data_IF_456284402436
#
_entry.id   IF_456284402436
#
_cell.length_a   1.000
_cell.length_b   1.000
_cell.length_c   1.000
_cell.angle_alpha   90.00
_cell.angle_beta   90.00
_cell.angle_gamma   90.00
#
_symmetry.space_group_name_H-M   'P 1'
#
loop_
_entity.id
_entity.type
_entity.pdbx_description
1 polymer ?
#
# COMPACT_ATOMS: atom_id res chain seq x y z
N UNK A 1 -6.39 9.74 -10.62
CA UNK A 1 -7.42 9.53 -11.86
C UNK A 1 -7.71 10.67 -12.01
N UNK A 2 -9.22 10.72 -10.96
CA UNK A 2 -9.98 12.16 -11.40
C UNK A 2 -9.24 13.06 -11.79
N UNK A 3 -8.19 13.85 -11.14
CA UNK A 3 -7.19 14.65 -11.11
C UNK A 3 -6.79 14.51 -12.35
N UNK A 4 -5.84 13.83 -13.09
CA UNK A 4 -5.76 13.54 -14.46
C UNK A 4 -6.59 13.53 -15.12
N UNK A 5 -7.99 13.32 -14.71
CA UNK A 5 -9.17 13.13 -15.76
C UNK A 5 -9.70 14.78 -15.86
N UNK A 6 -8.87 15.94 -14.96
CA UNK A 6 -9.79 17.59 -14.96
C UNK A 6 -8.63 17.93 -15.26
N UNK A 7 -7.73 17.73 -15.68
CA UNK A 7 -6.31 18.68 -16.21
C UNK A 7 -6.77 19.59 -17.60
N UNK A 8 -7.11 20.61 -17.42
CA UNK A 8 -7.50 21.64 -18.66
C UNK A 8 -7.26 21.82 -20.07
N UNK A 9 -6.26 20.48 -20.76
CA UNK A 9 -5.70 20.60 -21.74
C UNK A 9 -6.46 19.80 -22.75
N UNK A 10 -7.18 20.07 -23.03
CA UNK A 10 -8.16 18.57 -23.87
C UNK A 10 -7.54 17.61 -23.79
N UNK A 11 -6.57 17.05 -23.18
CA UNK A 11 -5.87 16.17 -23.34
C UNK A 11 -7.03 14.31 -23.48
N UNK A 12 -7.75 14.49 -22.60
CA UNK A 12 -8.90 13.62 -22.20
C UNK A 12 -10.13 13.46 -23.67
N UNK A 13 -9.57 14.03 -24.55
CA UNK A 13 -10.11 13.65 -26.05
C UNK A 13 -9.23 13.11 -26.60
N UNK A 14 -7.45 13.09 -26.45
CA UNK A 14 -6.60 12.15 -26.97
C UNK A 14 -6.57 10.75 -26.83
N UNK A 15 -7.24 9.66 -27.82
CA UNK A 15 -6.86 8.41 -27.39
C UNK A 15 -5.54 8.05 -27.01
N UNK A 16 -4.27 9.04 -27.02
CA UNK A 16 -3.70 8.57 -26.01
C UNK A 16 -3.37 8.43 -24.98
N UNK A 17 -3.83 9.25 -24.09
CA UNK A 17 -4.20 9.84 -23.08
C UNK A 17 -5.40 8.96 -22.20
N UNK A 18 -6.04 8.80 -23.07
CA UNK A 18 -7.32 7.81 -22.61
C UNK A 18 -6.69 6.17 -22.43
N UNK A 19 -5.73 5.26 -23.41
CA UNK A 19 -5.48 4.58 -22.97
C UNK A 19 -4.30 4.46 -21.81
N UNK A 20 -3.64 5.75 -21.66
CA UNK A 20 -2.52 6.11 -20.59
C UNK A 20 -3.16 5.47 -19.13
N UNK A 21 -4.85 6.89 -18.86
CA UNK A 21 -5.52 6.29 -17.55
C UNK A 21 -6.05 5.23 -17.57
N UNK A 22 -6.49 4.59 -18.86
CA UNK A 22 -6.93 3.23 -18.64
C UNK A 22 -5.71 2.12 -17.68
N UNK A 23 -4.56 2.26 -18.56
CA UNK A 23 -3.44 1.62 -17.79
C UNK A 23 -3.47 2.13 -16.83
N UNK A 24 -2.67 3.14 -16.34
CA UNK A 24 -3.15 3.33 -14.75
C UNK A 24 -3.97 2.70 -13.71
N UNK A 25 -5.56 3.12 -14.66
CA UNK A 25 -6.25 2.63 -13.73
C UNK A 25 -6.50 1.50 -13.30
N UNK A 26 -6.17 0.22 -14.17
CA UNK A 26 -6.21 -1.00 -14.50
C UNK A 26 -5.08 -1.59 -12.89
N UNK A 27 -3.47 -1.10 -13.52
CA UNK A 27 -2.55 -1.20 -13.06
C UNK A 27 -2.46 -1.11 -11.25
N UNK A 28 -2.65 0.39 -11.42
CA UNK A 28 -2.49 0.55 -9.62
C UNK A 28 -3.57 0.36 -8.96
N UNK A 29 -4.90 -0.31 -9.63
CA UNK A 29 -5.81 -0.90 -9.17
C UNK A 29 -5.86 -2.37 -8.48
N UNK A 30 -5.10 -3.12 -9.57
CA UNK A 30 -4.66 -4.89 -9.83
C UNK A 30 -3.23 -4.94 -8.91
N UNK A 31 -2.69 -4.17 -8.45
CA UNK A 31 -1.54 -4.01 -7.75
C UNK A 31 -1.89 -3.66 -6.08
N UNK A 32 -2.47 -2.63 -5.61
CA UNK A 32 -2.83 -1.85 -4.74
C UNK A 32 -4.32 -2.38 -4.05
N UNK A 33 -5.11 -2.41 -4.86
CA UNK A 33 -6.47 -2.97 -4.89
C UNK A 33 -6.77 -4.60 -4.35
N UNK A 34 -6.35 -4.93 -5.77
CA UNK A 34 -6.05 -6.65 -5.30
C UNK A 34 -4.57 -7.43 -4.96
N UNK A 35 -3.94 -7.44 -5.22
CA UNK A 35 -2.73 -7.98 -5.21
C UNK A 35 -2.44 -8.47 -3.83
N UNK A 36 -2.11 -6.72 -3.40
CA UNK A 36 -1.72 -5.91 -1.63
C UNK A 36 -2.86 -6.55 -0.91
N UNK A 37 -3.85 -6.87 -1.45
CA UNK A 37 -4.82 -7.21 -0.24
C UNK A 37 -4.62 -8.56 -0.27
N UNK A 38 -4.92 -9.72 -1.68
CA UNK A 38 -4.76 -11.20 -1.48
C UNK A 38 -3.18 -11.39 -0.72
N UNK A 39 -2.64 -10.94 -0.92
CA UNK A 39 -1.42 -11.11 -0.11
C UNK A 39 -1.45 -10.84 0.86
N UNK A 40 -1.75 -10.06 1.13
CA UNK A 40 -2.29 -9.30 3.18
C UNK A 40 -3.28 -10.56 3.13
N UNK A 41 -4.07 -10.77 3.14
CA UNK A 41 -4.77 -11.77 3.50
C UNK A 41 -4.22 -13.30 4.22
N UNK A 42 -3.23 -13.72 3.09
CA UNK A 42 -2.57 -14.87 2.95
C UNK A 42 -1.65 -14.42 4.80
N UNK A 43 -0.43 -13.29 4.31
CA UNK A 43 0.09 -13.11 5.53
C UNK A 43 -0.31 -12.99 6.91
N UNK A 44 -1.59 -12.28 6.93
CA UNK A 44 -1.82 -11.87 8.22
C UNK A 44 -2.61 -13.06 8.81
N UNK A 45 -2.81 -14.21 8.13
CA UNK A 45 -3.49 -15.23 8.85
C UNK A 45 -2.45 -16.14 9.58
N UNK A 46 -1.13 -16.08 9.71
CA UNK A 46 0.18 -16.31 9.83
C UNK A 46 1.03 -15.45 11.05
N UNK A 47 0.70 -14.35 10.47
CA UNK A 47 1.54 -13.06 11.26
C UNK A 47 0.57 -12.10 11.93
N UNK A 48 -0.76 -12.10 12.30
CA UNK A 48 -1.36 -11.32 12.68
C UNK A 48 -0.74 -9.93 12.45
N UNK A 49 0.16 -9.20 11.30
CA UNK A 49 0.11 -8.38 11.60
C UNK A 49 -0.01 -7.40 9.57
N UNK A 50 -0.03 -6.71 9.43
CA UNK A 50 -0.60 -6.08 8.12
C UNK A 50 0.98 -6.52 7.43
N UNK A 51 0.94 -6.38 6.09
CA UNK A 51 2.01 -5.93 4.97
C UNK A 51 2.58 -4.99 5.34
N UNK A 52 3.94 -4.68 5.20
CA UNK A 52 4.35 -3.32 5.50
C UNK A 52 5.01 -3.22 3.86
N UNK A 53 6.41 -2.56 3.87
CA UNK A 53 7.14 -1.90 2.74
C UNK A 53 8.21 -2.75 3.29
N UNK A 54 8.85 -2.84 4.41
CA UNK A 54 9.92 -3.66 4.59
C UNK A 54 10.17 -4.91 4.34
N UNK A 55 8.72 -5.65 4.55
CA UNK A 55 8.29 -6.97 4.26
C UNK A 55 8.46 -7.35 2.78
N UNK A 56 8.01 -6.39 2.04
CA UNK A 56 7.59 -6.48 0.87
C UNK A 56 9.78 -6.40 -0.37
N UNK A 57 10.77 -5.52 0.63
CA UNK A 57 11.36 -5.33 0.46
C UNK A 57 12.94 -5.39 0.75
N UNK A 58 12.73 -5.90 1.66
CA UNK A 58 13.76 -7.13 2.09
C UNK A 58 14.31 -7.90 1.35
N UNK A 59 15.64 -7.54 1.10
CA UNK A 59 16.67 -7.48 -0.49
C UNK A 59 17.22 -8.98 0.12
N UNK A 60 17.71 -9.46 1.75
CA UNK A 60 18.13 -10.44 2.33
C UNK A 60 17.41 -11.75 2.29
N UNK A 61 16.20 -11.84 1.57
CA UNK A 61 15.46 -12.88 1.52
C UNK A 61 15.66 -14.04 -0.01
N UNK A 62 16.80 -14.51 0.30
CA UNK A 62 17.00 -15.44 -1.32
C UNK A 62 16.13 -16.47 -1.43
N UNK A 63 14.98 -17.01 -0.56
CA UNK A 63 14.15 -17.55 -0.56
C UNK A 63 12.89 -17.09 -0.75
N UNK A 64 12.68 -15.91 -0.97
CA UNK A 64 11.43 -15.20 -1.21
C UNK A 64 10.35 -15.20 -1.88
N UNK A 65 11.40 -15.33 -2.93
CA UNK A 65 10.57 -15.89 -4.65
C UNK A 65 9.64 -17.09 -4.43
N UNK A 66 10.84 -18.57 -3.92
CA UNK A 66 9.99 -19.82 -3.88
C UNK A 66 8.81 -19.73 -2.56
N UNK A 67 9.18 -18.74 -1.26
CA UNK A 67 8.02 -18.85 -0.58
C UNK A 67 6.75 -18.19 -1.26
N UNK A 68 7.09 -17.15 -2.45
CA UNK A 68 5.95 -16.50 -2.53
C UNK A 68 5.33 -17.36 -3.69
N UNK A 69 5.78 -18.23 -4.22
CA UNK A 69 5.20 -19.45 -5.14
C UNK A 69 4.58 -20.37 -4.34
N UNK A 70 5.43 -20.66 -3.30
CA UNK A 70 4.72 -21.88 -2.35
C UNK A 70 3.39 -21.92 -2.18
N UNK A 71 3.09 -20.21 -1.13
CA UNK A 71 1.87 -19.48 -0.30
C UNK A 71 0.82 -19.53 -2.01
N UNK A 72 1.39 -18.85 -3.13
CA UNK A 72 0.39 -18.91 -3.97
C UNK A 72 -0.16 -20.00 -4.41
N UNK A 73 0.53 -21.10 -4.30
CA UNK A 73 0.34 -22.98 -4.83
C UNK A 73 -1.19 -23.41 -3.66
N UNK A 74 -0.48 -22.80 -2.69
CA UNK A 74 -1.25 -23.46 -1.59
C UNK A 74 -2.71 -22.89 -1.24
N UNK A 75 -2.87 -21.40 -1.70
CA UNK A 75 -3.91 -20.87 -1.90
C UNK A 75 -4.37 -20.33 -3.38
N UNK A 76 -4.21 -20.88 -3.75
CA UNK A 76 -4.35 -21.03 -5.08
C UNK A 76 -6.13 -20.38 -5.82
N UNK A 77 -7.12 -20.44 -4.75
CA UNK A 77 -8.63 -19.97 -4.81
C UNK A 77 -8.56 -18.63 -4.59
N UNK A 78 -7.42 -18.22 -4.48
CA UNK A 78 -7.18 -16.56 -3.81
C UNK A 78 -6.61 -16.21 -5.29
N UNK A 79 -5.81 -16.69 -6.02
CA UNK A 79 -5.45 -16.08 -7.39
C UNK A 79 -6.48 -16.24 -8.50
N UNK A 80 -7.61 -17.24 -8.27
CA UNK A 80 -8.89 -17.36 -8.93
C UNK A 80 -9.99 -16.12 -8.61
N UNK A 81 -9.82 -15.62 -7.22
CA UNK A 81 -10.87 -14.64 -6.84
C UNK A 81 -10.16 -13.38 -7.43
N UNK A 82 -8.57 -12.95 -7.70
CA UNK A 82 -8.03 -11.87 -7.56
C UNK A 82 -7.92 -12.02 -9.39
N UNK A 83 -7.86 -13.17 -9.97
CA UNK A 83 -8.54 -13.01 -11.59
C UNK A 83 -9.58 -12.46 -11.97
N UNK A 84 -10.70 -12.49 -11.42
CA UNK A 84 -12.25 -12.47 -11.21
C UNK A 84 -12.25 -10.56 -11.04
N UNK A 85 -11.53 -10.63 -9.88
CA UNK A 85 -11.48 -8.57 -9.57
C UNK A 85 -11.15 -8.27 -10.60
N UNK A 86 -9.42 -8.64 -10.88
CA UNK A 86 -8.68 -7.79 -11.96
C UNK A 86 -10.00 -8.19 -13.40
N UNK A 87 -10.31 -8.61 -13.59
CA UNK A 87 -11.53 -8.91 -14.95
C UNK A 87 -13.03 -8.43 -14.79
N UNK A 88 -13.34 -7.66 -13.62
CA UNK A 88 -14.28 -6.96 -13.42
C UNK A 88 -13.85 -5.78 -13.32
N UNK A 89 -12.72 -5.23 -13.11
CA UNK A 89 -11.90 -3.88 -13.21
C UNK A 89 -12.21 -3.48 -14.30
N UNK A 90 -11.36 -4.49 -15.20
CA UNK A 90 -11.20 -4.30 -16.54
C UNK A 90 -12.61 -4.25 -17.43
N UNK A 91 -13.56 -4.72 -16.89
CA UNK A 91 -15.14 -4.83 -17.50
C UNK A 91 -15.93 -3.63 -17.36
N UNK A 92 -15.48 -3.31 -16.06
CA UNK A 92 -16.17 -2.14 -15.65
C UNK A 92 -15.34 -0.81 -16.22
N UNK A 93 -13.98 -0.19 -16.26
CA UNK A 93 -14.07 0.27 -17.09
C UNK A 93 -14.27 0.61 -18.96
N UNK A 94 -14.60 -0.55 -19.19
CA UNK A 94 -14.78 -1.03 -20.90
C UNK A 94 -15.93 -0.31 -21.23
N UNK A 95 -17.21 -0.26 -20.10
CA UNK A 95 -18.39 0.59 -20.52
C UNK A 95 -18.29 1.56 -20.81
N UNK A 96 -17.97 2.24 -21.99
CA UNK A 96 -17.76 3.47 -22.51
C UNK A 96 -18.27 4.96 -22.07
N UNK A 97 -16.80 5.31 -21.54
CA UNK A 97 -17.57 6.82 -21.30
C UNK A 97 -17.20 7.61 -22.03
N UNK A 98 -17.50 8.11 -23.37
CA UNK A 98 -17.40 8.69 -24.30
C UNK A 98 -17.37 10.45 -23.83
N UNK A 99 -15.71 10.88 -24.03
CA UNK A 99 -14.89 11.50 -23.14
C UNK A 99 -14.96 12.82 -24.14
N UNK A 100 -16.33 13.10 -24.45
CA UNK A 100 -17.11 14.46 -25.01
C UNK A 100 -17.10 15.23 -23.83
N UNK A 101 -16.04 16.82 -24.21
CA UNK A 101 -16.74 17.65 -22.92
C UNK A 101 -18.23 18.48 -23.81
N UNK A 102 -19.28 18.58 -22.70
CA UNK A 102 -20.38 19.21 -23.33
C UNK A 102 -20.41 21.08 -23.06
N UNK A 103 -18.87 21.16 -22.93
CA UNK A 103 -18.82 22.35 -22.72
C UNK A 103 -17.68 22.58 -23.94
N UNK A 104 -18.04 23.55 -24.99
CA UNK A 104 -17.60 23.70 -25.94
C UNK A 104 -16.58 24.69 -26.71
N UNK A 105 -16.86 25.84 -25.53
CA UNK A 105 -16.14 26.97 -25.70
C UNK A 105 -14.81 27.14 -24.36
N UNK A 106 -13.77 27.37 -25.08
CA UNK A 106 -12.52 27.36 -24.53
C UNK A 106 -12.50 27.59 -22.91
N UNK A 107 -12.73 29.36 -22.86
CA UNK A 107 -12.76 29.51 -22.21
C UNK A 107 -13.38 29.12 -20.97
N UNK A 108 -14.95 28.61 -21.19
CA UNK A 108 -16.18 27.82 -20.16
C UNK A 108 -14.91 26.84 -19.65
N UNK A 109 -15.07 26.18 -20.60
CA UNK A 109 -13.71 24.79 -20.32
C UNK A 109 -12.79 24.34 -19.23
N UNK A 110 -11.99 25.73 -19.57
CA UNK A 110 -10.47 26.26 -18.83
C UNK A 110 -11.05 26.10 -17.24
N UNK A 111 -11.91 26.90 -17.44
CA UNK A 111 -12.13 27.58 -16.01
C UNK A 111 -12.71 26.89 -15.07
N UNK A 112 -14.03 26.16 -15.73
CA UNK A 112 -14.76 24.87 -14.81
C UNK A 112 -13.70 23.77 -14.36
N UNK A 113 -12.91 23.43 -15.61
CA UNK A 113 -12.11 22.14 -15.34
C UNK A 113 -10.82 22.51 -14.29
N UNK A 114 -10.40 23.84 -14.42
CA UNK A 114 -9.63 24.33 -13.16
C UNK A 114 -9.78 24.16 -12.25
N UNK A 115 -11.40 24.87 -12.00
CA UNK A 115 -11.83 25.22 -10.52
C UNK A 115 -12.23 23.33 -10.38
N UNK A 116 -12.57 22.41 -10.88
CA UNK A 116 -12.96 21.19 -10.40
C UNK A 116 -11.47 20.43 -10.14
N UNK A 117 -10.36 20.95 -10.80
CA UNK A 117 -9.06 20.55 -10.25
C UNK A 117 -8.93 20.94 -9.01
N UNK A 118 -8.97 22.31 -8.82
CA UNK A 118 -8.66 22.49 -7.43
C UNK A 118 -9.42 22.15 -6.11
N UNK A 119 -10.82 21.28 -6.82
CA UNK A 119 -11.57 21.37 -5.73
C UNK A 119 -11.37 19.72 -5.79
N UNK A 120 -10.95 19.06 -6.54
CA UNK A 120 -10.39 17.76 -6.42
C UNK A 120 -9.16 17.17 -5.40
N UNK A 121 -8.21 18.23 -5.54
CA UNK A 121 -6.94 18.36 -4.92
C UNK A 121 -7.03 18.59 -3.42
N UNK A 122 -8.61 19.75 -3.40
CA UNK A 122 -8.24 20.09 -2.06
C UNK A 122 -8.73 18.77 -0.73
N UNK A 123 -9.91 18.51 -1.81
CA UNK A 123 -11.07 17.39 -1.09
C UNK A 123 -10.20 16.14 -1.18
N UNK A 124 -9.39 15.52 -2.21
CA UNK A 124 -7.95 14.59 -1.95
C UNK A 124 -6.95 14.90 -0.63
N UNK A 125 -6.41 16.16 -0.39
CA UNK A 125 -5.81 16.42 0.56
C UNK A 125 -6.53 16.51 2.24
N UNK A 126 -7.38 16.81 1.91
CA UNK A 126 -8.35 16.81 3.41
C UNK A 126 -8.99 15.11 3.58
N UNK A 127 -9.30 14.42 2.79
CA UNK A 127 -9.44 12.93 2.85
C UNK A 127 -8.13 12.36 3.36
N UNK A 128 -7.13 12.54 3.14
CA UNK A 128 -5.42 12.07 3.05
C UNK A 128 -5.48 12.39 4.66
N UNK A 129 -6.09 13.84 4.75
CA UNK A 129 -5.13 14.18 5.92
C UNK A 129 -6.57 13.79 7.02
N UNK A 130 -7.94 13.30 7.08
CA UNK A 130 -8.58 13.13 7.68
C UNK A 130 -9.34 14.32 8.63
N UNK A 131 -9.20 15.47 7.92
CA UNK A 131 -10.08 16.29 8.17
C UNK A 131 -9.57 17.87 7.65
N UNK A 132 -10.12 18.97 7.79
CA UNK A 132 -9.71 20.15 7.28
C UNK A 132 -9.42 21.37 8.31
N UNK A 133 -9.50 20.80 9.52
CA UNK A 133 -9.33 22.07 10.67
C UNK A 133 -7.71 22.21 10.88
N UNK A 134 -7.25 22.93 11.08
CA UNK A 134 -5.64 23.23 11.49
C UNK A 134 -5.15 22.08 12.76
N UNK A 135 -5.72 21.97 13.44
CA UNK A 135 -5.93 20.74 14.66
C UNK A 135 -5.47 19.67 14.07
N UNK A 136 -5.70 18.54 13.16
CA UNK A 136 -6.07 17.83 12.50
C UNK A 136 -5.00 17.32 12.23
N UNK A 137 -4.28 16.35 12.60
CA UNK A 137 -3.08 15.45 12.73
C UNK A 137 -2.89 14.89 11.57
N UNK A 138 -1.83 14.44 10.76
CA UNK A 138 -1.69 13.55 9.82
C UNK A 138 -2.32 12.32 10.22
N UNK A 139 -2.73 11.05 9.65
CA UNK A 139 -3.39 9.85 9.93
C UNK A 139 -1.91 8.96 10.57
N UNK A 140 -1.56 8.49 11.34
CA UNK A 140 -0.44 7.42 11.65
C UNK A 140 -0.76 5.72 12.00
N UNK A 141 -0.44 5.32 11.96
CA UNK A 141 -0.42 3.67 11.93
C UNK A 141 -0.90 3.40 13.78
N UNK A 142 -0.84 4.27 14.47
CA UNK A 142 -0.60 4.37 15.87
C UNK A 142 -2.23 4.84 15.80
N UNK A 143 -2.75 5.79 15.39
CA UNK A 143 -4.11 6.32 15.43
C UNK A 143 -5.59 4.84 15.43
N UNK A 144 -4.95 3.83 14.82
CA UNK A 144 -6.32 2.30 15.04
C UNK A 144 -6.29 2.13 16.28
N UNK A 145 -5.00 2.22 17.44
CA UNK A 145 -5.13 1.84 18.59
C UNK A 145 -6.01 2.50 19.34
N UNK A 146 -6.55 3.58 18.99
CA UNK A 146 -7.79 4.51 19.78
C UNK A 146 -9.19 3.32 19.40
N UNK A 147 -9.02 2.77 18.35
CA UNK A 147 -10.63 2.44 18.04
C UNK A 147 -10.32 1.07 18.52
N UNK A 148 -9.32 0.37 19.04
CA UNK A 148 -8.62 -1.42 19.06
C UNK A 148 -8.61 -1.84 20.52
N UNK A 149 -9.10 -2.33 21.17
CA UNK A 149 -8.27 -2.82 22.80
C UNK A 149 -7.16 -3.89 22.28
N UNK A 150 -7.14 -4.57 21.49
CA UNK A 150 -6.11 -5.25 21.50
C UNK A 150 -4.96 -4.65 19.54
N UNK A 151 -3.89 -5.28 19.86
CA UNK A 151 -3.11 -5.33 18.39
C UNK A 151 -3.89 -5.71 17.28
N UNK A 152 -3.97 -7.19 17.25
CA UNK A 152 -4.63 -8.02 16.41
C UNK A 152 -5.76 -7.19 15.26
N UNK A 153 -6.92 -5.94 16.36
CA UNK A 153 -7.95 -5.47 16.40
C UNK A 153 -7.27 -3.82 15.69
N UNK A 154 -6.32 -3.50 16.35
CA UNK A 154 -5.99 -2.44 15.65
C UNK A 154 -5.32 -2.37 14.05
N UNK A 155 -4.65 -3.46 14.09
CA UNK A 155 -4.12 -3.92 12.48
C UNK A 155 -5.03 -4.14 11.79
N UNK A 156 -6.45 -5.05 11.88
CA UNK A 156 -7.38 -4.81 11.45
C UNK A 156 -8.19 -3.70 10.59
N UNK A 157 -8.11 -2.99 11.31
CA UNK A 157 -9.01 -1.24 11.09
C UNK A 157 -7.54 -0.35 9.73
N UNK A 158 -6.39 -1.08 9.86
CA UNK A 158 -5.53 -0.32 9.18
C UNK A 158 -5.68 -0.91 7.66
N UNK A 159 -5.83 -0.15 6.58
CA UNK A 159 -5.54 -0.68 4.83
C UNK A 159 -4.47 -1.13 4.56
N UNK A 160 -4.22 -2.21 4.33
CA UNK A 160 -2.79 -2.31 3.65
C UNK A 160 -2.17 -1.42 2.66
N UNK A 161 -2.86 -0.58 1.47
CA UNK A 161 -2.02 0.63 0.94
C UNK A 161 -1.30 1.06 1.61
N UNK A 162 -2.12 2.05 3.11
CA UNK A 162 -1.64 2.76 3.59
C UNK A 162 -0.45 1.94 4.92
N UNK A 163 -0.68 1.07 5.19
CA UNK A 163 0.31 0.48 5.58
C UNK A 163 1.44 0.85 4.63
N UNK A 164 1.73 0.14 3.90
CA UNK A 164 2.58 0.03 2.85
C UNK A 164 3.31 1.30 2.72
N UNK A 165 1.80 2.26 1.89
CA UNK A 165 2.87 3.51 1.90
C UNK A 165 3.41 4.29 2.55
N UNK A 166 3.02 4.34 3.90
CA UNK A 166 3.61 4.93 5.18
C UNK A 166 4.59 4.03 6.02
N UNK A 167 4.62 3.25 5.48
CA UNK A 167 5.94 2.05 6.03
C UNK A 167 7.01 2.28 4.81
N UNK A 168 7.34 2.79 3.28
CA UNK A 168 7.81 3.27 2.52
C UNK A 168 9.17 4.15 3.06
N UNK A 169 10.45 3.78 3.11
CA UNK A 169 11.29 5.09 3.37
C UNK A 169 11.72 5.19 4.72
N UNK A 170 10.65 4.43 5.44
CA UNK A 170 10.70 4.37 7.07
C UNK A 170 11.70 3.71 7.74
N UNK A 171 12.56 2.75 7.01
CA UNK A 171 13.89 1.55 7.33
C UNK A 171 13.53 1.32 8.31
N UNK A 172 12.92 -0.04 8.21
CA UNK A 172 12.30 -0.61 9.50
C UNK A 172 13.08 -1.36 9.77
N UNK A 173 14.84 -1.44 9.44
CA UNK A 173 15.95 -1.76 10.08
C UNK A 173 16.38 -0.63 11.41
N UNK A 174 15.76 -1.47 12.87
CA UNK A 174 16.31 -0.72 13.48
C UNK A 174 18.06 -0.72 13.55
N UNK A 175 18.73 0.82 13.41
CA UNK A 175 19.72 0.97 13.28
C UNK A 175 20.61 0.63 14.41
N UNK A 176 20.77 -0.35 14.52
CA UNK A 176 21.72 -1.24 15.59
C UNK A 176 22.68 -0.64 16.21
N UNK A 177 22.81 0.36 16.65
CA UNK A 177 24.01 1.00 16.89
C UNK A 177 25.26 0.33 17.46
N UNK A 178 26.06 -0.15 16.69
CA UNK A 178 26.83 -0.71 17.58
C UNK A 178 28.42 -0.33 18.38
N UNK A 179 27.68 -0.36 19.68
CA UNK A 179 28.39 0.01 20.94
C UNK A 179 29.47 -0.36 21.08
N UNK A 180 30.23 -1.93 20.79
CA UNK A 180 30.88 -2.80 20.98
C UNK A 180 31.35 -3.22 19.64
N UNK A 181 33.10 -3.61 19.76
CA UNK A 181 33.45 -4.66 18.28
C UNK A 181 32.66 -6.26 19.19
N UNK A 182 32.51 -6.90 17.69
CA UNK A 182 32.21 -8.54 18.12
C UNK A 182 32.87 -9.02 19.06
N UNK A 183 34.07 -9.18 19.25
CA UNK A 183 35.68 -9.59 19.97
C UNK A 183 35.16 -9.25 21.59
N UNK A 184 35.42 -7.74 21.81
CA UNK A 184 34.83 -7.46 22.83
C UNK A 184 33.32 -7.37 23.21
N UNK A 185 32.23 -7.76 23.11
CA UNK A 185 30.72 -7.91 23.05
C UNK A 185 30.98 -9.65 23.76
N UNK A 186 31.77 -10.41 23.26
CA UNK A 186 32.04 -11.80 23.79
C UNK A 186 32.73 -11.65 25.16
N UNK A 187 33.79 -10.72 25.50
CA UNK A 187 34.41 -10.73 26.67
C UNK A 187 33.03 -9.93 28.04
N UNK A 188 32.40 -9.64 27.79
CA UNK A 188 30.94 -8.97 28.39
C UNK A 188 29.93 -9.71 28.62
N UNK A 189 29.78 -10.52 27.26
CA UNK A 189 28.33 -10.83 27.40
C UNK A 189 28.34 -11.96 26.70
N UNK A 190 28.25 -13.66 27.66
CA UNK A 190 28.34 -14.87 26.30
C UNK A 190 27.10 -15.53 25.93
N UNK A 191 26.25 -14.92 25.15
CA UNK A 191 25.08 -15.07 25.17
C UNK A 191 24.13 -16.93 25.05
N UNK A 192 25.60 -17.90 24.82
CA UNK A 192 25.36 -19.27 24.71
C UNK A 192 25.72 -19.99 26.43
N UNK A 193 24.50 -20.08 27.56
CA UNK A 193 24.51 -21.25 28.10
C UNK A 193 24.61 -22.55 27.85
N UNK A 194 25.94 -23.22 27.76
CA UNK A 194 26.11 -24.60 27.85
C UNK A 194 25.88 -25.11 28.67
N UNK A 195 24.26 -26.06 29.16
CA UNK A 195 24.17 -26.84 30.05
C UNK A 195 25.42 -27.10 30.55
N UNK A 196 25.54 -26.93 32.26
CA UNK A 196 26.81 -27.84 32.86
C UNK A 196 26.50 -29.26 32.88
N UNK A 197 27.43 -29.92 31.86
CA UNK A 197 27.83 -31.35 31.92
C UNK A 197 27.53 -32.36 33.18
N UNK A 198 27.64 -31.83 34.36
CA UNK A 198 28.11 -32.21 35.71
C UNK A 198 26.23 -32.07 36.34
N UNK A 199 25.12 -31.95 35.38
CA UNK A 199 23.73 -31.40 35.57
C UNK A 199 22.95 -33.02 35.47
N UNK A 200 23.83 -33.77 34.33
CA UNK A 200 23.19 -35.01 34.09
C UNK A 200 23.22 -36.28 34.84
N UNK A 201 23.19 -36.42 36.14
CA UNK A 201 23.60 -37.52 37.22
C UNK A 201 22.37 -38.21 37.54
#
# INVERSE_FOLDING_TARGET
LIVLSLIPLHLRERRWWQRMLYFYYVVVNALLAVAVNLGDAVYFRYTQKRFTADEIFFADNSNSVQLVLKFAAENWYLLLVGAVLIWLLVWGYGRKITPRSPLREGWVYHSVNTGLLVIAILLGIAGMRGGVTRMTRPITLSNATLYASTSEKANLILSNPFCILRTIGSGGSVKYTRYFSPEKLDEYFTPTHRPDSSAVN
#
